data_IF_802281946192
#
_entry.id   IF_802281946192
#
_cell.length_a   1.000
_cell.length_b   1.000
_cell.length_c   1.000
_cell.angle_alpha   90.00
_cell.angle_beta   90.00
_cell.angle_gamma   90.00
#
_symmetry.space_group_name_H-M   'P 1'
#
loop_
_entity.id
_entity.type
_entity.pdbx_description
1 polymer ?
#
# COMPACT_ATOMS: atom_id res chain seq x y z
N UNK A 1 -25.51 18.10 2.98
CA UNK A 1 -25.12 16.57 1.97
C UNK A 1 -23.64 16.76 2.11
N UNK A 2 -22.82 15.64 2.15
CA UNK A 2 -21.34 16.07 1.62
C UNK A 2 -21.05 15.34 0.33
N UNK A 3 -20.88 16.20 -0.73
CA UNK A 3 -20.87 15.62 -1.57
C UNK A 3 -20.15 13.94 -2.20
N UNK A 4 -20.77 13.41 -2.37
CA UNK A 4 -20.31 12.29 -2.51
C UNK A 4 -18.62 11.73 -3.56
N UNK A 5 -17.49 11.38 -2.52
CA UNK A 5 -16.00 11.59 -3.89
C UNK A 5 -16.70 11.27 -5.18
N UNK A 6 -17.36 9.83 -5.12
CA UNK A 6 -17.52 9.57 -6.17
C UNK A 6 -18.25 10.18 -7.45
N UNK A 7 -18.56 11.62 -6.78
CA UNK A 7 -19.19 12.21 -7.67
C UNK A 7 -18.88 13.36 -8.19
N UNK A 8 -17.47 13.79 -7.09
CA UNK A 8 -16.53 14.92 -6.95
C UNK A 8 -15.66 14.15 -8.23
N UNK A 9 -14.98 13.45 -8.28
CA UNK A 9 -13.83 12.01 -8.75
C UNK A 9 -14.50 12.34 -10.23
N UNK A 10 -15.85 11.88 -10.79
CA UNK A 10 -16.61 12.10 -11.78
C UNK A 10 -16.27 13.55 -12.54
N UNK A 11 -16.91 14.61 -11.94
CA UNK A 11 -17.04 15.81 -12.35
C UNK A 11 -15.58 16.12 -12.61
N UNK A 12 -14.58 15.89 -11.68
CA UNK A 12 -12.98 16.70 -12.20
C UNK A 12 -12.42 15.58 -13.84
N UNK A 13 -13.16 13.98 -13.79
CA UNK A 13 -12.74 13.46 -15.03
C UNK A 13 -13.50 14.51 -16.30
N UNK A 14 -14.51 14.78 -15.98
CA UNK A 14 -15.57 15.74 -17.18
C UNK A 14 -15.02 17.02 -17.43
N UNK A 15 -14.33 17.36 -16.41
CA UNK A 15 -13.86 18.88 -16.44
C UNK A 15 -12.52 18.67 -17.38
N UNK A 16 -11.54 17.84 -17.17
CA UNK A 16 -10.63 17.68 -17.90
C UNK A 16 -10.90 17.05 -19.61
N UNK A 17 -11.59 16.09 -19.89
CA UNK A 17 -11.84 15.27 -20.95
C UNK A 17 -12.99 16.36 -22.27
N UNK A 18 -14.13 17.08 -21.21
CA UNK A 18 -14.69 17.67 -21.79
C UNK A 18 -14.93 19.43 -22.05
N UNK A 19 -13.90 19.92 -21.49
CA UNK A 19 -13.39 21.33 -21.24
C UNK A 19 -11.70 21.53 -21.68
N UNK A 20 -11.46 20.83 -20.52
CA UNK A 20 -9.46 21.23 -20.95
C UNK A 20 -8.69 20.58 -22.07
N UNK A 21 -9.33 19.02 -22.19
CA UNK A 21 -8.45 18.49 -23.55
C UNK A 21 -8.82 19.22 -24.57
N UNK A 22 -9.93 19.56 -25.28
CA UNK A 22 -10.79 20.45 -26.46
C UNK A 22 -9.79 21.48 -26.56
N UNK A 23 -9.66 22.36 -25.02
CA UNK A 23 -9.19 23.81 -25.21
C UNK A 23 -7.72 23.87 -25.59
N UNK A 24 -7.33 22.71 -24.93
CA UNK A 24 -5.52 22.70 -25.80
C UNK A 24 -5.35 22.26 -27.04
N UNK A 25 -4.45 23.63 -27.61
CA UNK A 25 -4.08 23.01 -28.64
C UNK A 25 -3.52 21.82 -28.95
N UNK A 26 -3.67 21.14 -30.57
CA UNK A 26 -3.52 19.85 -31.22
C UNK A 26 -1.80 19.74 -30.68
N UNK A 27 -0.77 21.03 -30.89
CA UNK A 27 0.68 20.86 -30.80
C UNK A 27 1.19 20.95 -29.29
N UNK A 28 0.25 20.78 -28.19
CA UNK A 28 0.86 21.16 -26.94
C UNK A 28 0.86 19.44 -26.15
N UNK A 29 1.45 18.86 -27.27
CA UNK A 29 1.03 17.32 -27.11
C UNK A 29 1.58 17.03 -25.44
N UNK A 30 2.75 17.54 -24.84
CA UNK A 30 3.05 17.08 -23.38
C UNK A 30 1.83 17.76 -22.13
N UNK A 31 1.14 18.93 -22.86
CA UNK A 31 -0.21 18.89 -21.59
C UNK A 31 -1.39 18.33 -21.61
N UNK A 32 -1.65 17.86 -23.06
CA UNK A 32 -2.69 16.43 -23.74
C UNK A 32 -2.09 15.54 -22.73
N UNK A 33 -0.79 15.20 -23.05
CA UNK A 33 -0.82 14.05 -22.36
C UNK A 33 -0.78 14.10 -20.62
N UNK A 34 -0.80 15.00 -19.77
CA UNK A 34 -0.13 15.60 -18.50
C UNK A 34 -2.05 14.95 -18.34
N UNK A 35 -2.89 15.77 -18.74
CA UNK A 35 -4.14 16.07 -18.88
C UNK A 35 -5.16 14.69 -18.96
N UNK A 36 -5.03 13.80 -19.69
CA UNK A 36 -5.00 12.43 -19.92
C UNK A 36 -4.79 11.67 -18.83
N UNK A 37 -3.19 12.11 -18.27
CA UNK A 37 -2.81 11.03 -16.98
C UNK A 37 -3.36 11.35 -15.60
N UNK A 38 -3.52 12.79 -15.46
CA UNK A 38 -4.54 13.36 -14.26
C UNK A 38 -5.98 12.60 -14.63
N UNK A 39 -6.69 12.55 -15.61
CA UNK A 39 -7.62 11.34 -15.90
C UNK A 39 -7.63 10.00 -15.21
N UNK A 40 -6.73 9.61 -16.13
CA UNK A 40 -6.48 8.42 -16.03
C UNK A 40 -6.22 7.97 -14.10
N UNK A 41 -5.35 8.45 -13.02
CA UNK A 41 -5.48 8.58 -11.50
C UNK A 41 -6.50 8.41 -11.54
N UNK A 42 -7.17 9.77 -11.57
CA UNK A 42 -9.07 9.94 -11.51
C UNK A 42 -9.80 8.94 -11.57
N UNK A 43 -9.49 7.98 -12.23
CA UNK A 43 -10.59 6.33 -12.66
C UNK A 43 -10.14 5.64 -11.58
N UNK A 44 -8.71 5.87 -11.49
CA UNK A 44 -7.79 4.40 -11.07
C UNK A 44 -8.57 4.42 -9.04
N UNK A 45 -8.21 6.42 -8.32
CA UNK A 45 -8.72 6.60 -7.31
C UNK A 45 -10.24 6.42 -7.11
N UNK A 46 -11.32 6.74 -8.36
CA UNK A 46 -12.75 6.18 -8.05
C UNK A 46 -12.69 4.84 -7.87
N UNK A 47 -11.87 3.66 -8.52
CA UNK A 47 -12.00 2.64 -8.28
C UNK A 47 -11.36 1.76 -6.69
N UNK A 48 -10.56 2.72 -6.53
CA UNK A 48 -9.69 2.22 -5.28
C UNK A 48 -10.26 2.79 -3.90
N UNK A 49 -10.90 4.09 -3.75
CA UNK A 49 -11.17 4.72 -2.30
C UNK A 49 -11.89 4.26 -1.09
N UNK A 50 -12.86 3.38 -1.79
CA UNK A 50 -13.57 2.63 -1.09
C UNK A 50 -12.97 1.36 -0.13
N UNK A 51 -12.13 0.97 -1.07
CA UNK A 51 -11.05 -0.05 -0.73
C UNK A 51 -9.79 0.59 0.16
N UNK A 52 -9.51 2.00 0.16
CA UNK A 52 -8.34 2.10 0.52
C UNK A 52 -8.19 1.88 2.47
N UNK A 53 -9.26 1.98 3.09
CA UNK A 53 -9.00 1.51 4.34
C UNK A 53 -8.38 0.13 4.40
N UNK A 54 -9.44 -0.79 4.08
CA UNK A 54 -9.31 -2.13 3.74
C UNK A 54 -8.17 -2.37 3.57
N UNK A 55 -7.54 -1.74 2.53
CA UNK A 55 -5.91 -2.14 1.93
C UNK A 55 -4.98 -1.64 3.42
N UNK A 56 -5.26 -0.75 3.81
CA UNK A 56 -3.98 -0.52 4.77
C UNK A 56 -4.42 -1.58 5.98
N UNK A 57 -5.70 -1.75 6.25
CA UNK A 57 -5.94 -3.01 7.26
C UNK A 57 -4.83 -4.19 7.09
N UNK A 58 -4.79 -4.71 5.72
CA UNK A 58 -4.82 -5.53 5.39
C UNK A 58 -3.32 -6.13 5.41
N UNK A 59 -2.44 -4.34 5.07
CA UNK A 59 -0.70 -4.18 4.90
C UNK A 59 -0.49 -4.25 6.49
N UNK A 60 -1.03 -3.53 7.56
CA UNK A 60 -0.74 -3.70 8.67
C UNK A 60 -0.78 -4.89 8.92
N UNK A 61 -1.67 -5.68 8.71
CA UNK A 61 -1.99 -6.88 9.34
C UNK A 61 -0.60 -7.95 8.77
N UNK A 62 -0.22 -8.01 7.28
CA UNK A 62 0.86 -9.00 7.06
C UNK A 62 1.95 -8.13 7.69
N UNK A 63 2.30 -7.29 7.93
CA UNK A 63 3.65 -6.39 8.79
C UNK A 63 3.45 -7.25 9.94
N UNK A 64 2.47 -7.02 10.93
CA UNK A 64 2.36 -7.40 12.23
C UNK A 64 2.54 -9.19 12.16
N UNK A 65 2.05 -9.69 11.20
CA UNK A 65 2.54 -11.60 11.07
C UNK A 65 3.88 -11.46 10.51
N UNK A 66 4.60 -10.32 9.71
CA UNK A 66 6.33 -10.94 9.74
C UNK A 66 7.01 -10.58 10.82
N UNK A 67 6.18 -9.69 11.75
CA UNK A 67 7.39 -8.85 12.98
C UNK A 67 7.05 -10.12 13.96
N UNK A 68 6.07 -10.92 14.32
CA UNK A 68 5.72 -11.85 15.20
C UNK A 68 6.99 -13.02 14.62
N UNK A 69 7.13 -12.82 13.43
CA UNK A 69 7.90 -14.08 12.70
C UNK A 69 8.95 -13.83 13.19
N UNK A 70 9.67 -12.57 12.74
CA UNK A 70 10.78 -11.84 13.27
C UNK A 70 11.36 -11.80 14.49
N UNK A 71 10.40 -11.80 15.46
CA UNK A 71 10.54 -11.47 16.95
C UNK A 71 11.73 -12.45 17.60
N UNK A 72 11.74 -13.97 17.48
CA UNK A 72 12.41 -15.15 17.74
C UNK A 72 13.91 -14.78 17.35
N UNK A 73 14.00 -14.31 16.51
CA UNK A 73 15.03 -13.98 15.79
C UNK A 73 15.89 -12.60 16.41
N UNK A 74 15.00 -11.68 16.55
CA UNK A 74 15.36 -10.30 17.31
C UNK A 74 16.42 -10.38 18.26
N UNK A 75 17.95 -9.51 18.49
CA UNK A 75 18.41 -9.33 19.67
C UNK A 75 17.98 -8.87 20.50
N UNK A 76 18.31 -8.80 21.77
CA UNK A 76 17.58 -8.69 23.10
C UNK A 76 17.42 -6.81 23.07
N UNK A 77 18.35 -6.28 22.90
CA UNK A 77 18.47 -4.96 22.40
C UNK A 77 16.98 -4.22 21.60
N UNK A 78 17.10 -5.35 20.38
CA UNK A 78 16.07 -4.79 19.11
C UNK A 78 14.81 -5.76 19.81
N UNK A 79 14.37 -6.82 20.34
CA UNK A 79 13.11 -7.33 20.56
C UNK A 79 12.09 -6.54 21.28
N UNK A 80 12.37 -5.63 22.65
CA UNK A 80 12.00 -5.03 23.06
C UNK A 80 11.25 -3.93 22.71
N UNK A 81 11.84 -3.35 21.71
CA UNK A 81 11.30 -2.26 20.65
C UNK A 81 10.48 -2.78 19.40
N UNK A 82 10.82 -4.04 19.12
CA UNK A 82 10.26 -4.88 18.23
C UNK A 82 8.47 -5.59 18.58
N UNK A 83 8.55 -5.99 20.03
CA UNK A 83 7.39 -5.89 21.19
C UNK A 83 6.56 -4.85 21.28
N UNK A 84 7.15 -3.57 21.34
CA UNK A 84 6.46 -2.27 21.71
C UNK A 84 5.74 -1.94 20.60
N UNK A 85 6.54 -1.59 19.45
CA UNK A 85 5.53 -1.10 18.32
C UNK A 85 4.83 -2.37 17.89
N UNK A 86 4.79 -3.64 18.08
CA UNK A 86 3.89 -4.28 17.54
C UNK A 86 2.40 -4.45 18.46
N UNK A 87 2.67 -4.44 19.53
CA UNK A 87 1.78 -3.79 20.63
C UNK A 87 0.63 -2.49 20.58
N UNK A 88 1.74 -1.58 19.93
CA UNK A 88 1.53 0.08 19.31
C UNK A 88 0.46 -0.21 18.35
N UNK A 89 1.01 -1.18 17.20
CA UNK A 89 0.33 -1.88 16.06
C UNK A 89 -1.08 -1.89 16.03
N UNK A 90 -1.12 -3.50 17.36
CA UNK A 90 -2.55 -3.97 17.36
C UNK A 90 -3.31 -3.13 18.22
N UNK A 91 -2.92 -2.17 19.05
CA UNK A 91 -3.59 -1.48 19.84
C UNK A 91 -4.30 -0.22 18.64
N UNK A 92 -3.92 0.16 17.77
CA UNK A 92 -4.15 0.88 16.66
C UNK A 92 -5.81 1.63 16.41
N UNK A 93 -6.37 2.47 15.90
CA UNK A 93 -7.87 2.60 15.55
C UNK A 93 -7.68 2.08 14.53
N UNK A 94 -7.99 0.52 13.75
CA UNK A 94 -8.10 0.11 12.73
C UNK A 94 -9.24 0.78 11.62
N UNK A 95 -9.83 1.62 12.20
CA UNK A 95 -11.37 2.64 11.58
C UNK A 95 -10.97 4.25 11.41
N UNK A 96 -9.36 4.67 11.61
CA UNK A 96 -8.63 5.79 11.35
C UNK A 96 -7.36 5.27 10.17
N UNK A 97 -7.74 5.53 9.00
CA UNK A 97 -6.51 5.47 8.06
C UNK A 97 -4.74 6.33 8.21
N UNK A 98 -5.12 7.21 9.38
CA UNK A 98 -4.09 8.39 9.98
C UNK A 98 -3.50 7.18 10.94
N UNK A 99 -4.09 6.52 12.07
CA UNK A 99 -3.46 5.90 13.09
C UNK A 99 -2.70 4.59 12.49
N UNK A 100 -3.06 3.71 11.46
CA UNK A 100 -3.15 2.53 11.02
C UNK A 100 -1.77 2.58 9.97
N UNK A 101 -1.78 3.81 8.97
CA UNK A 101 -0.41 4.22 8.51
C UNK A 101 0.52 5.04 9.66
N UNK A 102 0.62 5.52 10.78
CA UNK A 102 1.23 5.59 11.99
C UNK A 102 2.08 4.51 12.27
N UNK A 103 1.11 3.40 12.51
CA UNK A 103 1.59 1.98 13.29
C UNK A 103 2.18 1.24 12.21
N UNK A 104 1.64 1.46 11.02
CA UNK A 104 2.48 0.57 10.42
C UNK A 104 3.86 1.59 9.45
N UNK A 105 4.11 2.96 9.84
CA UNK A 105 5.52 3.55 9.97
C UNK A 105 6.27 2.62 11.13
N UNK A 106 5.96 3.21 12.65
CA UNK A 106 6.57 2.47 13.56
C UNK A 106 7.20 1.62 13.57
N UNK A 107 6.16 0.22 13.37
CA UNK A 107 6.25 -1.10 13.40
C UNK A 107 7.44 -1.85 12.01
N UNK A 108 7.40 -1.02 11.07
CA UNK A 108 7.85 -1.43 9.67
C UNK A 108 9.25 -0.51 10.26
N UNK A 109 9.76 0.80 11.11
CA UNK A 109 11.17 0.95 11.30
C UNK A 109 11.97 -0.23 12.28
N UNK A 110 10.74 -0.69 13.50
CA UNK A 110 11.51 -1.98 14.35
C UNK A 110 11.75 -3.34 13.84
N UNK A 111 10.95 -3.55 12.32
CA UNK A 111 10.96 -4.55 11.24
C UNK A 111 12.21 -4.69 10.89
N UNK A 112 12.58 -3.30 10.11
CA UNK A 112 14.15 -2.95 9.43
C UNK A 112 15.18 -2.75 10.13
N UNK A 113 14.69 -2.47 11.71
CA UNK A 113 16.21 -3.03 12.48
C UNK A 113 16.41 -3.85 12.59
N UNK A 114 15.48 -4.95 13.04
CA UNK A 114 15.75 -6.62 13.09
C UNK A 114 16.66 -6.96 11.82
N UNK A 115 15.89 -6.58 10.47
CA UNK A 115 16.26 -7.12 9.49
C UNK A 115 17.33 -7.02 8.76
N UNK A 116 18.25 -5.41 9.54
CA UNK A 116 19.43 -5.14 9.03
C UNK A 116 20.80 -5.12 10.25
N UNK A 117 19.93 -5.88 11.13
CA UNK A 117 20.88 -6.58 12.06
C UNK A 117 21.04 -5.65 13.46
N UNK A 118 20.84 -4.59 13.37
CA UNK A 118 21.27 -3.49 14.61
C UNK A 118 22.49 -2.59 14.28
N UNK A 119 23.31 -2.40 15.40
CA UNK A 119 24.66 -2.00 15.62
C UNK A 119 25.33 -2.91 14.67
N UNK A 120 25.31 -4.19 14.89
CA UNK A 120 26.16 -5.41 14.84
C UNK A 120 26.06 -6.29 13.24
N UNK A 121 25.05 -5.89 12.65
CA UNK A 121 24.55 -6.02 11.78
C UNK A 121 24.46 -7.20 12.03
N UNK A 122 24.17 -8.29 12.73
CA UNK A 122 23.67 -9.59 12.83
C UNK A 122 22.86 -10.50 11.58
N UNK A 123 23.57 -11.09 11.28
CA UNK A 123 22.75 -12.14 9.98
C UNK A 123 21.31 -12.46 10.65
N UNK A 124 20.10 -12.39 9.66
CA UNK A 124 18.94 -13.01 9.53
C UNK A 124 19.13 -14.72 9.67
N UNK A 125 18.87 -15.62 10.72
CA UNK A 125 18.53 -16.74 10.17
C UNK A 125 17.73 -16.95 9.28
N UNK A 126 18.20 -18.24 8.49
CA UNK A 126 17.44 -18.65 7.42
C UNK A 126 15.97 -18.52 7.41
N UNK A 127 15.39 -19.22 8.81
CA UNK A 127 13.79 -19.19 9.11
C UNK A 127 13.03 -17.69 9.17
N UNK A 128 14.24 -16.50 9.34
CA UNK A 128 13.30 -15.24 9.06
C UNK A 128 13.92 -14.83 7.72
N UNK A 129 14.74 -15.36 7.19
CA UNK A 129 14.97 -14.80 5.48
C UNK A 129 13.81 -15.06 4.69
N UNK A 130 13.22 -16.38 5.54
CA UNK A 130 12.08 -17.33 4.76
C UNK A 130 10.43 -16.52 4.28
N UNK A 131 10.50 -15.93 6.50
CA UNK A 131 9.13 -15.59 6.12
C UNK A 131 9.48 -13.94 5.73
N UNK A 132 10.91 -13.30 5.51
CA UNK A 132 11.00 -11.76 4.76
C UNK A 132 10.44 -11.84 3.57
N UNK A 133 10.93 -13.24 2.45
CA UNK A 133 10.32 -13.54 1.57
C UNK A 133 9.07 -13.22 1.11
N UNK A 134 8.72 -14.31 1.92
CA UNK A 134 7.11 -14.89 1.68
C UNK A 134 6.29 -13.18 2.04
N UNK A 135 6.55 -12.75 2.87
CA UNK A 135 5.91 -11.11 2.91
C UNK A 135 5.95 -10.60 1.61
N UNK A 136 7.43 -10.27 1.74
CA UNK A 136 7.80 -9.58 0.54
C UNK A 136 6.77 -9.91 -1.15
N UNK A 137 6.85 -11.00 -0.70
CA UNK A 137 6.04 -12.07 -2.28
C UNK A 137 4.78 -11.08 -2.13
N UNK A 138 3.78 -11.52 -1.21
CA UNK A 138 2.62 -11.35 -0.31
C UNK A 138 2.20 -10.06 -0.75
N UNK A 139 3.02 -8.79 -0.37
CA UNK A 139 3.29 -7.67 -0.52
C UNK A 139 3.18 -7.03 -1.61
N UNK A 140 4.18 -7.35 -3.05
CA UNK A 140 4.31 -7.02 -4.23
C UNK A 140 2.92 -7.52 -4.72
N UNK A 141 2.53 -8.76 -4.54
CA UNK A 141 1.39 -9.16 -5.45
C UNK A 141 0.50 -8.27 -4.78
N UNK A 142 0.58 -7.86 -3.68
CA UNK A 142 -0.89 -6.55 -3.44
C UNK A 142 -0.69 -5.04 -4.11
N UNK A 143 0.25 -4.92 -3.94
CA UNK A 143 0.66 -3.30 -4.38
C UNK A 143 0.32 -3.27 -6.18
N UNK A 144 0.99 -4.84 -6.73
CA UNK A 144 0.68 -4.80 -8.05
C UNK A 144 -0.61 -4.86 -8.67
N UNK A 145 -1.35 -5.54 -8.03
CA UNK A 145 -3.21 -6.15 -8.20
C UNK A 145 -3.72 -4.09 -7.98
N UNK A 146 -2.85 -3.60 -6.72
CA UNK A 146 -3.62 -2.13 -6.46
C UNK A 146 -3.44 -1.58 -7.44
N UNK A 147 -3.05 -1.36 -7.99
CA UNK A 147 -2.34 -0.89 -9.54
C UNK A 147 -2.46 -1.05 -10.78
N UNK A 148 -3.40 -2.50 -10.62
CA UNK A 148 -3.12 -3.48 -12.06
C UNK A 148 -4.18 -2.52 -13.43
N UNK A 149 -4.96 -1.95 -12.77
CA UNK A 149 -5.57 -0.97 -13.44
C UNK A 149 -4.63 0.35 -14.63
N UNK A 150 -4.13 0.40 -14.30
CA UNK A 150 -3.03 1.49 -14.66
C UNK A 150 -2.50 0.76 -16.41
N UNK A 151 -2.66 -0.56 -16.32
CA UNK A 151 -2.20 -1.83 -17.29
C UNK A 151 -0.63 -1.49 -17.95
N UNK A 152 0.54 -0.97 -16.51
CA UNK A 152 1.86 -0.80 -16.70
C UNK A 152 2.92 -1.79 -16.09
N UNK A 153 1.59 -3.11 -15.56
CA UNK A 153 2.45 -3.90 -15.05
C UNK A 153 2.68 -5.07 -16.02
N UNK A 154 3.68 -5.65 -16.61
CA UNK A 154 3.58 -6.54 -17.54
C UNK A 154 2.93 -8.36 -17.41
N UNK A 155 2.98 -8.09 -16.23
CA UNK A 155 1.87 -9.86 -15.93
C UNK A 155 0.53 -9.18 -15.02
N UNK A 156 -0.32 -8.34 -15.58
CA UNK A 156 -1.26 -7.85 -14.88
C UNK A 156 -2.54 -8.71 -15.35
N UNK A 157 -2.48 -9.66 -16.23
CA UNK A 157 -3.60 -11.10 -16.01
C UNK A 157 -3.31 -11.97 -15.02
N UNK A 158 -2.18 -11.75 -14.52
CA UNK A 158 -2.21 -13.15 -13.62
C UNK A 158 -2.01 -12.88 -12.33
N UNK A 159 -2.40 -11.58 -12.35
CA UNK A 159 -2.75 -10.25 -10.98
C UNK A 159 -4.34 -10.64 -10.20
N UNK A 160 -4.68 -10.73 -9.32
CA UNK A 160 -6.06 -10.99 -8.97
C UNK A 160 -7.18 -9.39 -8.73
N UNK A 161 -8.29 -9.45 -9.19
CA UNK A 161 -8.84 -8.02 -9.20
C UNK A 161 -8.37 -7.57 -7.54
N UNK A 162 -9.07 -6.40 -7.41
CA UNK A 162 -9.15 -5.60 -6.26
C UNK A 162 -9.90 -6.37 -4.92
N UNK A 163 -11.28 -7.02 -4.98
CA UNK A 163 -12.01 -7.29 -4.20
C UNK A 163 -11.58 -8.52 -3.68
N UNK A 164 -10.50 -9.90 -4.94
CA UNK A 164 -10.66 -10.66 -4.46
C UNK A 164 -9.01 -10.48 -3.78
N UNK A 165 -8.11 -10.22 -4.15
CA UNK A 165 -7.26 -9.76 -3.38
C UNK A 165 -7.54 -9.27 -1.84
N UNK A 166 -8.51 -8.78 -1.68
CA UNK A 166 -8.60 -7.91 -0.01
C UNK A 166 -9.12 -9.27 0.54
N UNK A 167 -10.40 -9.92 -0.35
CA UNK A 167 -10.48 -11.33 0.43
C UNK A 167 -9.70 -12.65 0.54
N UNK A 168 -8.74 -12.58 -0.23
CA UNK A 168 -7.74 -14.01 -0.39
C UNK A 168 -6.68 -13.61 1.02
N UNK A 169 -6.77 -12.17 2.01
CA UNK A 169 -6.10 -11.60 3.02
C UNK A 169 -6.60 -12.16 4.36
N UNK A 170 -7.95 -12.28 4.63
CA UNK A 170 -8.65 -12.92 5.58
C UNK A 170 -8.10 -14.50 5.75
#
# INVERSE_FOLDING_TARGET
MLPNIDLRIANMIKALEQVVLPALPRDQRLARDQAMLVAGHLRMMGEQWKSALRYEQVALDDLQGLARQLLPAASALLADDLKAALAMAQACDRASVTAIERANIDLGHAVDAVILGGTDHAPLPPASIDALLDYALRHARRERSWFKANRLDPDQNDLPDLETMLADAD
#
